data_IF_904721516761
#
_entry.id   IF_904721516761
#
_cell.length_a   1.000
_cell.length_b   1.000
_cell.length_c   1.000
_cell.angle_alpha   90.00
_cell.angle_beta   90.00
_cell.angle_gamma   90.00
#
_symmetry.space_group_name_H-M   'P 1'
#
loop_
_entity.id
_entity.type
_entity.pdbx_description
1 polymer ?
#
# COMPACT_ATOMS: atom_id res chain seq x y z
N UNK A 1 -28.11 -15.74 8.37
CA UNK A 1 -27.76 -14.97 7.95
C UNK A 1 -26.48 -14.81 8.96
N UNK A 2 -25.32 -14.34 8.79
CA UNK A 2 -23.97 -13.75 8.54
C UNK A 2 -24.78 -12.75 9.01
N UNK A 3 -24.91 -11.26 10.27
CA UNK A 3 -25.27 -10.30 9.70
C UNK A 3 -24.23 -9.41 8.39
N UNK A 4 -24.63 -8.85 8.02
CA UNK A 4 -23.58 -8.04 6.60
C UNK A 4 -22.39 -7.58 7.14
N UNK A 5 -23.08 -6.40 8.92
CA UNK A 5 -22.52 -6.23 9.54
C UNK A 5 -21.32 -6.40 10.36
N UNK A 6 -21.12 -7.64 10.70
CA UNK A 6 -20.28 -8.47 11.03
C UNK A 6 -19.30 -9.29 10.12
N UNK A 7 -19.63 -9.15 8.86
CA UNK A 7 -18.68 -9.34 7.68
C UNK A 7 -17.50 -8.20 7.34
N UNK A 8 -18.49 -6.72 7.65
CA UNK A 8 -18.17 -5.64 7.27
C UNK A 8 -17.42 -5.35 8.78
N UNK A 9 -17.40 -5.24 9.71
CA UNK A 9 -16.08 -4.97 10.91
C UNK A 9 -15.05 -5.82 10.42
N UNK A 10 -14.95 -6.91 9.67
CA UNK A 10 -14.29 -8.19 9.44
C UNK A 10 -13.35 -8.21 8.83
N UNK A 11 -13.92 -7.41 6.82
CA UNK A 11 -13.06 -6.60 6.02
C UNK A 11 -12.89 -5.98 6.56
N UNK A 12 -13.17 -4.60 7.03
CA UNK A 12 -12.27 -3.42 7.56
C UNK A 12 -10.60 -3.74 8.30
N UNK A 13 -10.47 -4.83 8.84
CA UNK A 13 -9.39 -5.14 9.82
C UNK A 13 -8.26 -5.76 8.69
N UNK A 14 -8.58 -6.38 7.79
CA UNK A 14 -8.10 -7.04 6.32
C UNK A 14 -7.60 -5.95 5.46
N UNK A 15 -8.10 -4.15 5.36
CA UNK A 15 -8.31 -3.92 4.57
C UNK A 15 -7.08 -2.79 4.77
N UNK A 16 -6.36 -2.55 6.34
CA UNK A 16 -5.31 -2.19 6.56
C UNK A 16 -4.80 -0.81 5.72
N UNK A 17 -3.54 -0.66 5.62
CA UNK A 17 -2.62 0.24 4.56
C UNK A 17 -2.96 0.03 3.14
N UNK A 18 -3.61 -0.12 2.53
CA UNK A 18 -3.12 -1.02 1.03
C UNK A 18 -2.62 0.12 0.08
N UNK A 19 -1.90 0.64 -0.25
CA UNK A 19 -1.47 1.39 -1.56
C UNK A 19 -2.33 1.69 -3.08
N UNK A 20 -1.94 0.24 -3.03
CA UNK A 20 -3.12 -0.03 -4.21
C UNK A 20 -4.35 -0.01 -4.23
N UNK A 21 -5.36 -0.12 -3.43
CA UNK A 21 -6.62 -0.18 -2.98
C UNK A 21 -7.12 0.70 -3.18
N UNK A 22 -6.12 1.96 -2.55
CA UNK A 22 -6.24 3.15 -1.94
C UNK A 22 -6.76 4.02 -3.27
N UNK A 23 -5.06 3.76 -4.32
CA UNK A 23 -5.17 4.91 -5.48
C UNK A 23 -6.41 4.50 -6.39
N UNK A 24 -7.17 3.29 -6.19
CA UNK A 24 -8.26 2.23 -6.79
C UNK A 24 -9.51 3.41 -6.51
N UNK A 25 -9.67 3.57 -4.99
CA UNK A 25 -11.10 4.26 -4.53
C UNK A 25 -10.65 5.54 -4.65
N UNK A 26 -9.44 6.49 -4.63
CA UNK A 26 -9.85 8.04 -5.27
C UNK A 26 -9.96 7.74 -6.61
N UNK A 27 -9.42 7.23 -7.43
CA UNK A 27 -9.87 7.06 -8.89
C UNK A 27 -11.01 7.16 -9.26
N UNK A 28 -11.43 6.39 -8.84
CA UNK A 28 -13.73 6.36 -8.70
C UNK A 28 -13.66 7.03 -8.03
N UNK A 29 -13.09 8.07 -7.17
CA UNK A 29 -14.04 9.43 -6.30
C UNK A 29 -14.04 10.63 -7.22
N UNK A 30 -12.70 10.32 -8.18
CA UNK A 30 -12.59 11.49 -9.04
C UNK A 30 -13.34 11.24 -10.23
N UNK A 31 -13.87 9.99 -10.70
CA UNK A 31 -14.59 9.38 -11.56
C UNK A 31 -14.19 9.02 -12.85
N UNK A 32 -12.57 8.82 -12.38
CA UNK A 32 -12.04 7.83 -13.43
C UNK A 32 -12.54 6.14 -13.54
N UNK A 33 -13.26 6.01 -13.01
CA UNK A 33 -14.07 4.56 -13.10
C UNK A 33 -15.25 4.71 -12.37
N UNK A 34 -16.78 3.98 -12.71
CA UNK A 34 -17.44 3.75 -12.42
C UNK A 34 -18.09 2.93 -11.56
N UNK A 35 -17.24 2.26 -10.75
CA UNK A 35 -17.28 0.83 -9.84
C UNK A 35 -17.88 1.85 -8.47
N UNK A 36 -19.31 1.59 -8.51
CA UNK A 36 -19.54 2.41 -7.36
C UNK A 36 -19.28 1.68 -5.86
N UNK A 37 -19.14 0.47 -5.64
CA UNK A 37 -18.26 0.40 -4.35
C UNK A 37 -17.05 0.89 -3.53
N UNK A 38 -16.21 1.05 -4.67
CA UNK A 38 -15.42 1.75 -4.16
C UNK A 38 -14.39 2.60 -5.19
N UNK A 39 -15.47 3.98 -4.34
CA UNK A 39 -15.51 5.52 -4.33
C UNK A 39 -14.68 6.19 -3.48
N UNK A 40 -14.09 6.45 -2.75
CA UNK A 40 -13.75 7.33 -1.57
C UNK A 40 -12.37 7.92 -1.74
N UNK A 41 -12.74 9.21 -1.38
CA UNK A 41 -11.20 10.12 -1.08
C UNK A 41 -9.94 9.57 0.33
N UNK A 42 -9.48 8.63 0.13
CA UNK A 42 -8.60 7.89 0.94
C UNK A 42 -7.69 9.14 1.99
N UNK A 43 -7.93 9.21 3.01
CA UNK A 43 -6.96 10.29 4.12
C UNK A 43 -5.85 9.46 4.07
N UNK A 44 -5.75 8.45 4.37
CA UNK A 44 -5.31 7.40 4.44
C UNK A 44 -3.59 7.91 3.92
N UNK A 45 -4.03 7.21 2.34
CA UNK A 45 -2.91 7.79 1.37
C UNK A 45 -2.25 9.12 1.17
N UNK A 46 -3.61 10.44 1.57
CA UNK A 46 -2.90 12.13 1.98
C UNK A 46 -2.14 11.89 3.04
N UNK A 47 -2.24 11.58 4.09
CA UNK A 47 -1.50 11.12 5.31
C UNK A 47 -0.11 10.84 4.82
N UNK A 48 -0.30 9.90 4.73
CA UNK A 48 1.28 8.71 4.17
C UNK A 48 2.20 9.71 3.78
N UNK A 49 1.70 10.31 2.33
CA UNK A 49 2.79 11.25 1.34
C UNK A 49 2.90 12.23 2.13
N UNK A 50 2.16 13.03 2.69
CA UNK A 50 2.12 14.26 3.59
C UNK A 50 3.35 13.87 4.78
N UNK A 51 2.90 13.03 5.65
CA UNK A 51 3.67 12.75 6.89
C UNK A 51 5.14 11.89 6.60
N UNK A 52 5.52 11.70 5.24
CA UNK A 52 6.95 11.22 4.53
C UNK A 52 7.65 11.99 4.46
N UNK A 53 6.74 13.04 3.48
CA UNK A 53 7.27 14.71 3.09
C UNK A 53 7.83 15.60 4.19
N UNK A 54 6.97 15.86 4.90
CA UNK A 54 7.31 16.66 6.53
C UNK A 54 8.47 15.91 7.14
N UNK A 55 8.30 14.47 7.26
CA UNK A 55 9.73 14.31 7.95
C UNK A 55 11.10 14.26 6.93
N UNK A 56 10.70 14.10 5.85
CA UNK A 56 11.95 14.28 4.93
C UNK A 56 12.53 15.39 4.99
N UNK A 57 11.52 16.66 5.02
CA UNK A 57 12.33 18.27 5.16
C UNK A 57 12.48 18.28 6.67
N UNK A 58 11.95 17.69 7.45
CA UNK A 58 12.38 18.30 8.95
C UNK A 58 13.98 17.68 8.83
N UNK A 59 13.92 15.96 8.69
CA UNK A 59 15.59 15.49 8.84
C UNK A 59 16.59 15.91 7.85
N UNK A 60 15.81 17.04 7.31
CA UNK A 60 16.89 17.27 5.89
C UNK A 60 17.54 16.74 4.86
N UNK A 61 16.46 15.52 4.51
CA UNK A 61 16.75 14.46 3.84
C UNK A 61 15.96 14.54 2.57
N UNK A 62 15.48 15.37 2.33
CA UNK A 62 14.88 15.87 0.86
C UNK A 62 15.23 16.05 -0.48
N UNK A 63 15.76 15.18 -1.33
CA UNK A 63 16.17 14.54 -1.97
C UNK A 63 15.63 14.39 -3.13
N UNK A 64 15.11 15.54 -4.46
CA UNK A 64 14.55 15.23 -5.54
C UNK A 64 15.48 13.97 -6.52
N UNK A 65 14.82 13.16 -6.94
CA UNK A 65 15.38 12.31 -7.91
C UNK A 65 14.73 11.53 -9.34
N UNK A 66 15.33 11.90 -10.08
CA UNK A 66 14.41 11.53 -11.27
C UNK A 66 15.26 10.17 -12.33
N UNK A 67 14.97 9.80 -12.47
CA UNK A 67 15.17 8.48 -13.54
C UNK A 67 15.11 8.41 -14.82
N UNK A 68 17.00 8.24 -15.39
CA UNK A 68 16.47 7.80 -16.65
C UNK A 68 15.68 6.93 -16.83
N UNK A 69 15.13 6.65 -18.17
CA UNK A 69 14.20 5.75 -19.02
C UNK A 69 12.42 5.84 -18.24
N UNK A 70 12.53 6.86 -18.48
CA UNK A 70 11.04 6.97 -17.77
C UNK A 70 9.78 6.00 -18.35
N UNK A 71 9.48 6.15 -19.75
CA UNK A 71 8.86 5.00 -20.37
C UNK A 71 9.19 3.77 -19.84
N UNK A 72 9.99 3.28 -19.55
CA UNK A 72 10.28 1.73 -18.86
C UNK A 72 9.96 1.64 -17.95
N UNK A 73 10.13 2.68 -17.36
CA UNK A 73 9.57 2.63 -15.57
C UNK A 73 8.35 3.13 -15.21
N UNK A 74 7.27 3.69 -16.46
CA UNK A 74 5.88 3.57 -16.76
C UNK A 74 5.80 2.40 -16.71
N UNK A 75 6.00 1.72 -17.72
CA UNK A 75 5.26 0.52 -18.22
C UNK A 75 5.74 -0.45 -17.13
N UNK A 76 6.91 -0.86 -16.33
CA UNK A 76 6.92 -1.49 -14.80
C UNK A 76 6.33 -1.36 -13.92
N UNK A 77 6.06 0.00 -13.68
CA UNK A 77 4.71 0.63 -12.64
C UNK A 77 3.67 0.08 -13.02
N UNK A 78 2.98 0.60 -13.98
CA UNK A 78 2.21 -0.35 -14.94
C UNK A 78 1.91 -1.87 -14.05
N UNK A 79 2.46 -2.76 -14.52
CA UNK A 79 2.82 -4.04 -14.39
C UNK A 79 2.69 -4.13 -12.91
N UNK A 80 2.79 -3.57 -12.13
CA UNK A 80 3.07 -3.68 -10.32
C UNK A 80 2.10 -3.57 -9.78
N UNK A 81 1.32 -2.14 -10.27
CA UNK A 81 -0.40 -1.96 -9.95
C UNK A 81 -1.47 -2.95 -10.35
N UNK A 82 -1.19 -3.58 -12.31
CA UNK A 82 -2.27 -4.22 -12.19
C UNK A 82 -2.20 -6.05 -10.96
N UNK A 83 -1.07 -6.17 -10.52
CA UNK A 83 -0.33 -7.66 -10.36
C UNK A 83 -0.79 -7.07 -9.08
N UNK A 84 -0.58 -6.00 -7.93
CA UNK A 84 -1.52 -5.45 -6.85
C UNK A 84 -3.25 -5.64 -6.83
N UNK A 85 -3.49 -5.22 -8.49
CA UNK A 85 -4.57 -5.23 -8.14
C UNK A 85 -5.32 -6.78 -8.29
N UNK A 86 -4.43 -7.43 -9.29
CA UNK A 86 -4.74 -8.92 -9.44
C UNK A 86 -4.92 -9.66 -7.69
N UNK A 87 -3.34 -9.30 -6.96
CA UNK A 87 -3.96 -10.39 -6.19
C UNK A 87 -4.17 -9.52 -4.86
N UNK A 88 -5.27 -8.26 -5.21
CA UNK A 88 -6.38 -7.41 -4.31
C UNK A 88 -5.20 -7.27 -3.09
N UNK A 89 -3.96 -6.65 -2.98
CA UNK A 89 -3.38 -6.32 -1.94
C UNK A 89 -1.61 -5.77 -2.40
N UNK A 90 -0.95 -4.41 -1.99
CA UNK A 90 0.43 -4.20 -1.70
C UNK A 90 0.78 -5.44 -1.13
N UNK A 91 2.25 -5.31 -0.91
CA UNK A 91 3.11 -6.06 -0.06
C UNK A 91 2.80 -5.75 1.39
N UNK A 92 2.55 -4.51 1.79
CA UNK A 92 2.41 -4.36 3.46
C UNK A 92 1.36 -5.35 3.42
N UNK A 93 -0.24 -4.98 2.83
CA UNK A 93 -0.77 -5.76 2.81
C UNK A 93 -0.98 -7.13 2.55
N UNK A 94 -0.07 -8.01 2.13
CA UNK A 94 0.14 -9.06 2.34
C UNK A 94 0.90 -9.51 3.54
N UNK A 95 1.64 -9.12 4.27
CA UNK A 95 1.97 -8.96 5.30
C UNK A 95 0.99 -8.79 6.76
N UNK A 96 0.03 -8.10 6.73
CA UNK A 96 -1.54 -7.86 7.71
C UNK A 96 -2.07 -9.24 7.29
N UNK A 97 -2.77 -9.42 6.26
CA UNK A 97 -2.96 -10.26 6.38
C UNK A 97 -2.47 -11.98 6.23
N UNK A 98 -1.65 -12.15 6.13
CA UNK A 98 -0.48 -13.57 6.82
C UNK A 98 -0.86 -13.08 8.56
N UNK A 99 -1.09 -12.12 9.04
CA UNK A 99 -1.18 -12.09 10.47
C UNK A 99 -2.15 -11.92 10.55
N UNK A 100 -2.87 -12.44 9.61
CA UNK A 100 -4.59 -12.58 9.91
C UNK A 100 -4.80 -14.36 10.17
N UNK A 101 -3.75 -14.67 9.10
CA UNK A 101 -4.11 -16.14 9.19
C UNK A 101 -4.42 -16.62 7.95
N UNK A 102 -4.44 -15.86 6.66
CA UNK A 102 -5.13 -15.87 5.39
C UNK A 102 -3.63 -16.82 4.50
N UNK A 103 -3.96 -17.87 4.29
CA UNK A 103 -2.71 -18.44 3.66
C UNK A 103 -2.48 -18.41 2.07
N UNK A 104 -3.55 -17.36 1.48
CA UNK A 104 -3.57 -16.60 0.20
C UNK A 104 -2.64 -15.93 0.60
N UNK A 105 -2.19 -15.12 1.27
CA UNK A 105 -1.43 -13.91 1.33
C UNK A 105 -0.01 -14.84 1.15
N UNK A 106 0.15 -16.14 1.79
CA UNK A 106 1.67 -16.93 1.97
C UNK A 106 1.78 -17.26 0.63
N UNK A 107 0.77 -17.77 -0.34
CA UNK A 107 1.19 -17.94 -1.47
C UNK A 107 1.89 -16.51 -2.55
N UNK A 108 1.00 -16.06 -2.09
CA UNK A 108 1.57 -14.39 -2.49
C UNK A 108 2.64 -13.72 -2.17
N UNK A 109 3.15 -14.05 -0.98
CA UNK A 109 4.43 -14.00 -0.70
C UNK A 109 5.62 -14.74 -1.69
N UNK A 110 5.22 -16.25 -1.48
CA UNK A 110 5.93 -16.95 -2.49
C UNK A 110 6.35 -16.55 -3.79
N UNK A 111 5.27 -16.34 -4.67
CA UNK A 111 5.18 -15.22 -6.00
C UNK A 111 5.92 -13.73 -6.04
N UNK A 112 5.99 -13.50 -4.97
CA UNK A 112 6.68 -11.79 -5.05
C UNK A 112 7.76 -11.77 -4.50
N UNK A 113 8.66 -13.14 -3.66
CA UNK A 113 9.65 -13.25 -3.72
C UNK A 113 10.33 -13.88 -4.66
N UNK A 114 9.53 -14.79 -5.34
CA UNK A 114 9.86 -15.55 -6.61
C UNK A 114 10.52 -14.44 -8.00
N UNK A 115 9.01 -13.26 -7.96
CA UNK A 115 9.44 -12.19 -8.82
C UNK A 115 10.63 -11.47 -8.04
N UNK A 116 11.43 -11.02 -7.53
CA UNK A 116 12.28 -10.27 -6.52
C UNK A 116 13.52 -11.21 -7.50
N UNK A 117 13.27 -12.68 -7.19
CA UNK A 117 14.69 -13.45 -7.27
C UNK A 117 15.07 -12.88 -8.99
N UNK A 118 13.95 -13.16 -9.54
CA UNK A 118 13.93 -13.42 -10.93
C UNK A 118 14.15 -11.50 -11.60
N UNK A 119 14.01 -10.95 -10.70
CA UNK A 119 14.77 -9.28 -10.80
C UNK A 119 16.13 -9.08 -10.72
N UNK A 120 16.47 -10.00 -9.66
CA UNK A 120 17.89 -9.47 -9.16
C UNK A 120 18.61 -10.54 -10.15
N UNK A 121 18.19 -11.57 -10.45
CA UNK A 121 18.96 -12.10 -11.70
C UNK A 121 19.00 -11.26 -13.10
N UNK A 122 18.02 -10.83 -13.55
CA UNK A 122 17.74 -9.98 -14.81
C UNK A 122 19.27 -8.52 -14.21
N UNK A 123 19.46 -8.27 -12.84
CA UNK A 123 20.13 -7.50 -12.94
C UNK A 123 21.44 -7.98 -12.92
N UNK A 124 21.60 -9.13 -12.57
CA UNK A 124 23.27 -9.64 -12.61
C UNK A 124 23.49 -9.82 -14.01
N UNK A 125 22.68 -10.09 -15.27
CA UNK A 125 23.19 -10.37 -16.54
C UNK A 125 22.32 -9.32 -16.85
N UNK A 126 23.16 -8.34 -16.29
CA UNK A 126 23.61 -6.24 -17.29
C UNK A 126 22.06 -5.58 -17.16
N UNK A 127 21.05 -5.80 -17.31
CA UNK A 127 19.73 -5.62 -16.74
C UNK A 127 19.93 -3.92 -16.27
N UNK A 128 19.83 -3.18 -16.91
CA UNK A 128 19.91 -1.59 -15.84
C UNK A 128 19.22 -0.71 -16.40
N UNK A 129 17.99 0.12 -15.63
CA UNK A 129 17.59 1.66 -15.59
C UNK A 129 18.06 1.92 -15.67
N UNK A 130 19.49 2.36 -15.85
CA UNK A 130 20.48 3.05 -15.77
C UNK A 130 21.16 4.06 -14.63
N UNK A 131 21.00 5.66 -14.74
CA UNK A 131 21.62 6.09 -13.40
C UNK A 131 20.48 7.02 -13.08
N UNK A 132 20.10 7.13 -11.58
CA UNK A 132 18.92 8.58 -10.89
C UNK A 132 20.11 9.33 -11.36
N UNK A 133 19.47 10.53 -11.58
CA UNK A 133 20.15 12.07 -11.32
C UNK A 133 19.36 13.22 -10.73
N UNK A 134 20.11 13.85 -10.01
CA UNK A 134 19.02 14.96 -8.98
C UNK A 134 18.44 15.49 -10.10
N UNK A 135 17.03 15.59 -9.74
CA UNK A 135 16.29 16.80 -10.26
C UNK A 135 15.91 17.92 -9.26
N UNK A 136 15.37 19.09 -10.11
CA UNK A 136 14.93 19.88 -9.43
C UNK A 136 13.89 19.91 -8.30
N UNK A 137 14.43 20.48 -7.23
CA UNK A 137 13.76 20.47 -5.67
C UNK A 137 11.76 20.57 -5.73
N UNK A 138 11.64 21.34 -7.10
CA UNK A 138 9.54 21.21 -7.41
C UNK A 138 9.70 20.08 -7.99
N UNK A 139 10.09 19.07 -8.76
CA UNK A 139 9.89 18.35 -9.34
C UNK A 139 9.40 16.89 -8.38
N UNK A 140 10.36 17.05 -7.47
CA UNK A 140 10.12 16.15 -6.01
C UNK A 140 9.12 16.26 -5.29
N UNK A 141 8.52 17.81 -5.10
CA UNK A 141 7.15 18.33 -4.70
C UNK A 141 5.78 18.74 -4.78
N UNK A 142 5.62 17.82 -6.66
CA UNK A 142 4.26 17.73 -7.05
C UNK A 142 3.84 17.20 -6.48
N UNK A 143 3.65 15.33 -6.17
CA UNK A 143 3.27 14.59 -5.54
C UNK A 143 2.48 15.07 -3.87
N UNK A 144 3.64 15.45 -3.10
CA UNK A 144 3.05 16.29 -1.84
C UNK A 144 1.87 17.52 -1.87
N UNK A 145 2.15 18.23 -3.02
CA UNK A 145 1.11 19.26 -3.66
C UNK A 145 0.13 18.82 -4.19
N UNK A 146 0.17 17.65 -4.67
CA UNK A 146 -1.34 17.53 -5.16
C UNK A 146 -1.64 16.66 -3.94
N UNK A 147 -1.53 16.02 -3.44
CA UNK A 147 -1.72 15.44 -2.02
C UNK A 147 -2.69 16.36 -1.08
N UNK A 148 -2.03 17.57 -1.22
CA UNK A 148 -2.59 18.74 -0.48
C UNK A 148 -3.49 19.29 -0.37
N UNK A 149 -3.18 19.79 -1.98
CA UNK A 149 -4.69 20.60 -3.02
C UNK A 149 -6.01 19.25 -3.02
N UNK A 150 -5.95 17.49 -3.47
CA UNK A 150 -6.66 16.90 -3.01
C UNK A 150 -7.36 17.41 -1.73
N UNK A 151 -6.05 17.10 -0.45
CA UNK A 151 -7.49 16.99 1.19
C UNK A 151 -7.88 18.46 1.10
N UNK A 152 -7.43 19.47 0.61
CA UNK A 152 -8.29 21.33 0.47
C UNK A 152 -9.56 20.72 -0.24
N UNK A 153 -9.40 20.22 -1.45
CA UNK A 153 -10.52 19.97 -1.97
C UNK A 153 -11.97 19.03 -1.30
N UNK A 154 -11.31 18.49 -0.84
CA UNK A 154 -12.04 17.23 -0.26
C UNK A 154 -12.91 17.59 0.83
N UNK A 155 -12.27 18.64 2.02
CA UNK A 155 -12.76 19.47 2.85
C UNK A 155 -13.64 20.65 2.46
N UNK A 156 -13.40 20.94 1.28
CA UNK A 156 -14.20 22.46 0.82
C UNK A 156 -14.99 22.25 -0.14
N UNK A 157 -14.67 21.20 -0.93
CA UNK A 157 -15.90 20.97 -1.91
C UNK A 157 -15.99 19.39 -2.41
N UNK A 158 -16.83 18.91 -1.05
CA UNK A 158 -16.63 17.38 -0.80
C UNK A 158 -18.14 17.08 -2.22
N UNK A 159 -18.96 17.84 -2.41
CA UNK A 159 -19.91 17.21 -3.08
C UNK A 159 -19.10 17.22 -5.12
N UNK A 160 -17.99 17.46 -4.88
CA UNK A 160 -17.12 17.21 -6.23
C UNK A 160 -16.61 15.87 -6.46
N UNK A 161 -16.43 14.91 -5.20
CA UNK A 161 -15.93 13.76 -5.17
C UNK A 161 -17.28 13.03 -5.27
N UNK A 162 -17.36 11.40 -5.64
CA UNK A 162 -18.02 10.21 -5.64
C UNK A 162 -17.30 9.52 -4.47
N UNK A 163 -19.03 9.36 -3.55
CA UNK A 163 -18.76 8.56 -2.40
C UNK A 163 -19.35 7.33 -2.35
N UNK A 164 -18.71 6.02 -2.16
CA UNK A 164 -19.77 4.90 -2.23
C UNK A 164 -20.27 5.31 -0.69
N UNK A 165 -21.85 4.31 -1.21
CA UNK A 165 -22.85 3.85 -0.05
C UNK A 165 -22.81 2.59 0.37
N UNK A 166 -22.50 2.04 -0.55
CA UNK A 166 -22.24 0.48 -0.25
C UNK A 166 -20.90 -0.15 -0.34
N UNK A 167 -20.09 -1.69 0.41
CA UNK A 167 -19.15 -2.03 0.04
C UNK A 167 -18.08 -1.45 0.76
N UNK A 168 -16.67 -1.82 0.16
CA UNK A 168 -15.52 -1.52 0.86
C UNK A 168 -15.49 0.36 0.87
N UNK A 169 -16.08 0.65 -0.05
CA UNK A 169 -15.61 2.56 0.38
C UNK A 169 -16.27 3.23 1.16
N UNK A 170 -17.49 2.63 1.39
CA UNK A 170 -18.47 2.83 2.29
C UNK A 170 -17.92 2.83 4.10
N UNK A 171 -17.59 1.29 4.02
CA UNK A 171 -16.33 1.46 5.06
C UNK A 171 -14.99 2.25 5.58
N UNK A 172 -15.46 3.17 5.99
CA UNK A 172 -14.65 3.97 6.17
C UNK A 172 -14.21 4.51 8.10
N UNK A 173 -12.50 4.49 8.67
CA UNK A 173 -13.04 5.64 9.70
C UNK A 173 -13.40 6.64 9.78
N UNK A 174 -13.46 7.55 10.56
CA UNK A 174 -13.45 9.11 10.60
C UNK A 174 -12.15 9.36 10.13
N UNK A 175 -12.92 10.75 9.40
CA UNK A 175 -11.87 10.93 8.52
C UNK A 175 -10.57 11.64 8.98
N UNK A 176 -10.66 12.28 9.62
CA UNK A 176 -9.66 13.30 10.73
C UNK A 176 -8.75 11.90 10.78
N UNK A 177 -9.38 11.20 12.05
CA UNK A 177 -8.68 9.79 12.88
C UNK A 177 -7.47 8.91 11.97
N UNK A 178 -8.55 9.18 10.90
CA UNK A 178 -6.96 8.25 9.72
C UNK A 178 -6.10 9.18 9.01
N UNK A 179 -6.66 10.89 8.96
CA UNK A 179 -5.96 11.36 8.14
C UNK A 179 -4.73 11.82 8.92
N UNK A 180 -4.34 11.84 10.53
CA UNK A 180 -3.66 12.03 11.92
C UNK A 180 -2.81 10.70 11.85
N UNK A 181 -3.47 9.46 11.77
CA UNK A 181 -2.87 7.84 11.74
C UNK A 181 -1.74 8.15 10.88
N UNK A 182 -2.54 8.52 9.66
CA UNK A 182 -1.54 8.22 8.30
C UNK A 182 -0.47 9.05 8.21
N UNK A 183 -0.45 10.09 8.86
CA UNK A 183 0.56 11.40 9.07
C UNK A 183 1.55 10.76 10.00
N UNK A 184 1.54 10.18 10.39
CA UNK A 184 2.31 9.54 12.00
C UNK A 184 3.03 8.36 11.48
N UNK A 185 2.09 7.28 10.56
CA UNK A 185 2.82 6.54 9.75
C UNK A 185 3.51 6.54 8.53
N UNK A 186 3.06 7.64 7.90
CA UNK A 186 4.09 8.02 6.73
C UNK A 186 5.31 8.61 7.24
N UNK A 187 5.52 9.53 8.54
CA UNK A 187 6.49 10.22 9.10
C UNK A 187 7.49 8.76 9.36
N UNK A 188 6.85 7.95 10.40
CA UNK A 188 7.46 6.66 10.72
C UNK A 188 8.10 5.60 9.26
N UNK A 189 7.41 5.69 8.07
CA UNK A 189 8.25 4.60 7.37
C UNK A 189 9.11 5.29 6.76
N UNK A 190 9.01 6.94 6.64
CA UNK A 190 10.14 7.71 6.11
C UNK A 190 11.66 7.50 6.72
N UNK A 191 11.09 7.35 8.65
CA UNK A 191 12.55 7.63 8.97
C UNK A 191 12.99 6.14 8.95
N UNK A 192 12.27 5.08 9.13
CA UNK A 192 12.98 3.81 9.14
C UNK A 192 13.00 3.08 7.60
N UNK A 193 12.74 4.13 6.83
CA UNK A 193 13.12 3.71 5.44
C UNK A 193 12.28 2.55 4.73
N UNK A 194 11.13 2.36 5.33
CA UNK A 194 10.23 0.90 5.50
C UNK A 194 10.23 0.58 3.97
N UNK A 195 11.01 -0.38 3.37
CA UNK A 195 10.79 -0.92 1.93
C UNK A 195 10.90 -2.61 2.04
N UNK A 196 9.47 -3.21 1.63
CA UNK A 196 9.37 -4.77 1.51
C UNK A 196 10.51 -5.43 1.02
N UNK A 197 10.40 -4.44 -1.25
CA UNK A 197 11.15 -5.16 -2.19
C UNK A 197 12.68 -4.79 -1.54
N UNK A 198 13.11 -3.59 -1.30
CA UNK A 198 14.27 -3.60 -0.56
C UNK A 198 15.13 -4.34 0.52
N UNK A 199 14.26 -5.15 1.43
CA UNK A 199 14.28 -6.00 2.17
C UNK A 199 14.61 -7.23 1.85
N UNK A 200 13.85 -7.38 1.00
CA UNK A 200 14.36 -8.91 0.31
C UNK A 200 15.09 -8.07 -0.31
N UNK A 201 15.43 -7.93 -1.63
CA UNK A 201 16.50 -7.75 -2.50
C UNK A 201 17.75 -7.74 -1.54
N UNK A 202 18.10 -6.81 -0.72
CA UNK A 202 19.43 -6.80 0.48
C UNK A 202 19.45 -7.66 0.85
N UNK A 203 18.41 -8.63 1.74
CA UNK A 203 18.69 -10.12 2.29
C UNK A 203 18.96 -11.09 1.43
N UNK A 204 18.78 -11.37 0.01
CA UNK A 204 19.19 -12.04 -1.05
C UNK A 204 20.65 -11.45 -1.38
N UNK A 205 20.82 -10.39 -1.49
CA UNK A 205 22.11 -10.17 -2.11
C UNK A 205 22.91 -9.17 -1.35
N UNK A 206 22.78 -8.67 -0.30
CA UNK A 206 24.05 -8.61 0.25
C UNK A 206 23.93 -8.88 2.10
N UNK A 207 23.11 -10.22 2.16
CA UNK A 207 22.81 -11.01 3.54
C UNK A 207 22.24 -9.57 4.31
N UNK A 208 22.04 -8.79 4.00
CA UNK A 208 21.33 -7.52 4.93
C UNK A 208 19.84 -7.70 5.10
N UNK A 209 19.49 -7.72 6.48
CA UNK A 209 18.42 -8.18 7.11
C UNK A 209 17.35 -7.08 7.66
N UNK A 210 18.56 -5.93 7.57
CA UNK A 210 17.68 -4.55 8.71
C UNK A 210 16.04 -4.36 8.28
N UNK A 211 16.09 -3.76 7.06
CA UNK A 211 14.80 -4.04 6.68
C UNK A 211 14.05 -4.81 6.63
N UNK A 212 14.10 -5.98 6.78
CA UNK A 212 13.47 -7.33 6.63
C UNK A 212 12.67 -7.38 8.15
N UNK A 213 13.82 -6.82 9.42
CA UNK A 213 13.39 -6.97 10.17
C UNK A 213 11.92 -5.79 10.63
N UNK A 214 11.96 -5.05 10.18
CA UNK A 214 10.71 -4.45 10.30
C UNK A 214 9.36 -4.75 9.79
N UNK A 215 9.03 -5.56 8.67
CA UNK A 215 8.30 -6.64 7.95
C UNK A 215 7.85 -7.30 9.06
N UNK A 216 8.78 -8.46 9.62
CA UNK A 216 8.74 -9.05 10.51
C UNK A 216 8.43 -8.62 12.27
N UNK A 217 8.78 -7.64 12.30
CA UNK A 217 7.82 -6.88 13.61
C UNK A 217 6.45 -6.59 12.90
N UNK A 218 6.02 -6.03 11.96
CA UNK A 218 4.85 -5.48 11.62
C UNK A 218 4.02 -7.29 11.35
N UNK A 219 4.41 -7.94 10.98
CA UNK A 219 3.72 -9.41 11.02
C UNK A 219 3.43 -9.84 12.21
N UNK A 220 4.46 -10.21 13.60
CA UNK A 220 4.65 -10.14 14.41
C UNK A 220 3.15 -9.59 15.06
N UNK A 221 3.57 -7.98 15.45
CA UNK A 221 2.63 -7.41 16.01
C UNK A 221 1.20 -7.48 15.64
N UNK A 222 0.90 -7.52 14.60
CA UNK A 222 -0.57 -8.15 13.38
C UNK A 222 -0.92 -9.05 13.88
N UNK A 223 -0.35 -10.00 13.70
CA UNK A 223 -0.61 -11.68 14.52
C UNK A 223 -0.71 -12.05 15.82
N UNK A 224 0.11 -10.98 16.46
CA UNK A 224 -0.60 -11.19 17.88
C UNK A 224 -1.83 -10.34 18.52
N UNK A 225 -2.33 -9.17 17.74
CA UNK A 225 -3.69 -8.21 18.12
C UNK A 225 -4.51 -8.93 17.43
N UNK A 226 -4.73 -9.50 16.68
CA UNK A 226 -5.74 -10.59 16.25
C UNK A 226 -5.99 -11.74 16.78
N UNK A 227 -4.79 -12.43 17.60
CA UNK A 227 -4.78 -13.86 18.10
C UNK A 227 -5.45 -12.94 19.46
N UNK A 228 -5.27 -11.96 20.30
CA UNK A 228 -5.91 -11.41 21.38
C UNK A 228 -7.14 -10.40 21.06
N UNK A 229 -7.50 -10.13 19.90
CA UNK A 229 -8.69 -9.83 19.71
C UNK A 229 -9.66 -11.00 19.20
N UNK A 230 -9.37 -12.38 19.09
CA UNK A 230 -10.12 -13.44 18.84
C UNK A 230 -10.46 -13.07 17.35
N UNK A 231 -9.85 -12.61 16.33
CA UNK A 231 -10.01 -12.26 15.28
C UNK A 231 -9.15 -13.09 14.14
N UNK A 232 -8.01 -13.88 14.77
CA UNK A 232 -7.03 -14.58 13.69
C UNK A 232 -7.93 -16.03 13.11
N UNK A 233 -7.82 -16.05 11.74
CA UNK A 233 -8.67 -16.92 10.84
C UNK A 233 -7.68 -17.76 9.68
N UNK A 234 -7.19 -18.89 10.50
CA UNK A 234 -5.85 -19.55 9.94
C UNK A 234 -6.90 -20.44 8.16
N UNK A 235 -6.48 -20.10 7.43
CA UNK A 235 -7.42 -20.94 6.55
C UNK A 235 -7.05 -20.24 4.99
N UNK A 236 -7.36 -20.74 3.58
CA UNK A 236 -7.39 -20.36 2.41
C UNK A 236 -8.92 -19.88 2.16
N UNK A 237 -10.23 -20.58 2.44
CA UNK A 237 -11.36 -20.10 2.50
C UNK A 237 -12.22 -19.22 3.49
N UNK A 238 -13.25 -18.61 3.26
CA UNK A 238 -13.62 -17.81 4.37
C UNK A 238 -12.81 -16.16 4.89
N UNK A 239 -11.64 -16.22 4.06
CA UNK A 239 -10.87 -14.95 4.31
C UNK A 239 -11.83 -13.69 4.13
N UNK A 240 -11.58 -12.55 4.54
CA UNK A 240 -12.24 -11.46 4.44
C UNK A 240 -12.73 -10.81 3.13
N UNK A 241 -10.82 -11.04 2.41
CA UNK A 241 -11.07 -10.66 1.08
C UNK A 241 -11.01 -11.30 0.24
N UNK A 242 -11.54 -12.53 0.37
CA UNK A 242 -11.26 -13.62 -0.58
C UNK A 242 -12.21 -13.95 -1.56
N UNK A 243 -11.88 -13.85 -2.93
CA UNK A 243 -12.15 -13.91 -4.08
C UNK A 243 -12.47 -15.72 -3.89
N UNK A 244 -14.12 -16.37 -4.52
CA UNK A 244 -14.16 -18.12 -4.87
C UNK A 244 -12.93 -18.68 -5.53
N UNK A 245 -12.02 -17.91 -5.99
CA UNK A 245 -10.69 -18.41 -6.46
C UNK A 245 -9.83 -17.95 -5.88
N UNK A 246 -9.24 -18.28 -4.99
CA UNK A 246 -8.11 -17.68 -4.08
C UNK A 246 -6.71 -18.14 -4.39
N UNK A 247 -6.93 -19.18 -5.25
CA UNK A 247 -5.08 -19.80 -5.20
C UNK A 247 -4.78 -19.41 -6.90
N UNK A 248 -5.69 -18.37 -7.62
CA UNK A 248 -5.34 -18.31 -9.09
C UNK A 248 -5.53 -16.66 -8.89
N UNK A 249 -5.81 -15.79 -8.15
CA UNK A 249 -5.54 -14.63 -7.97
C UNK A 249 -4.53 -13.98 -7.89
#
# INVERSE_FOLDING_TARGET
LYSSAASDVYKRQNMGFCIACFLRDISGAVGLHSAAKVQYVRPEIIGLVLGAFIMSVASKEFKARAGSSPAIRFVLGAFVVIGALAFLGCPLRMVLRLGGGDLNALVGLIGFTGGILLGIASLKKGFSLKRSYEAHKAEGGVLPTVMAALLILVVTVPALFKFSEEGPGSMRAPFWIALVIALVVGALAQKSRLCMVGGLRDAFMLKDFHLLYGFVAIFVVTLVGNLAMGKFHLGFALQPIAHSAHLWN
#
